data_IF_702849022889
#
_entry.id   IF_702849022889
#
_cell.length_a   1.000
_cell.length_b   1.000
_cell.length_c   1.000
_cell.angle_alpha   90.00
_cell.angle_beta   90.00
_cell.angle_gamma   90.00
#
_symmetry.space_group_name_H-M   'P 1'
#
loop_
_entity.id
_entity.type
_entity.pdbx_description
1 polymer ?
#
# COMPACT_ATOMS: atom_id res chain seq x y z
N UNK A 1 14.36 19.75 -4.88
CA UNK A 1 12.66 20.30 -4.01
C UNK A 1 12.91 19.73 -3.07
N UNK A 2 13.21 20.42 -1.88
CA UNK A 2 12.84 20.02 -0.54
C UNK A 2 11.76 18.93 -0.19
N UNK A 3 10.71 19.31 -0.82
CA UNK A 3 9.41 18.65 -0.25
C UNK A 3 9.84 16.87 -1.01
N UNK A 4 10.63 16.57 -2.40
CA UNK A 4 10.41 15.37 -2.41
C UNK A 4 11.69 14.48 -1.78
N UNK A 5 12.43 15.22 -1.42
CA UNK A 5 13.43 14.54 -0.53
C UNK A 5 12.91 14.20 0.97
N UNK A 6 11.78 14.94 1.21
CA UNK A 6 11.14 14.70 2.46
C UNK A 6 10.03 13.23 2.48
N UNK A 7 9.56 14.00 1.37
CA UNK A 7 8.48 12.63 0.95
C UNK A 7 9.28 11.18 0.42
N UNK A 8 10.33 11.14 -0.07
CA UNK A 8 11.31 9.82 -0.40
C UNK A 8 11.93 9.45 1.21
N UNK A 9 12.24 10.22 2.05
CA UNK A 9 13.02 9.53 3.09
C UNK A 9 11.75 8.85 4.34
N UNK A 10 10.63 9.61 4.08
CA UNK A 10 9.14 9.20 5.01
C UNK A 10 8.88 7.89 4.38
N UNK A 11 8.88 7.97 3.07
CA UNK A 11 8.30 6.48 1.90
C UNK A 11 9.71 5.41 2.79
N UNK A 12 10.49 5.47 2.49
CA UNK A 12 11.47 4.44 2.99
C UNK A 12 11.45 4.20 4.79
N UNK A 13 11.08 5.45 5.58
CA UNK A 13 10.82 5.06 7.09
C UNK A 13 9.31 3.94 7.23
N UNK A 14 8.37 4.20 6.24
CA UNK A 14 7.09 3.40 6.42
C UNK A 14 7.77 2.10 6.29
N UNK A 15 8.11 1.95 4.81
CA UNK A 15 8.82 0.55 4.17
C UNK A 15 9.15 0.07 5.55
N UNK A 16 10.53 0.49 6.03
CA UNK A 16 11.12 -0.11 7.06
C UNK A 16 10.31 -0.21 8.27
N UNK A 17 9.58 0.51 8.79
CA UNK A 17 8.77 0.25 9.97
C UNK A 17 7.63 -0.95 9.91
N UNK A 18 7.22 -1.10 8.60
CA UNK A 18 6.70 -2.38 8.29
C UNK A 18 6.87 -3.25 7.85
N UNK A 19 8.12 -3.56 7.35
CA UNK A 19 8.97 -4.58 7.93
C UNK A 19 9.16 -5.39 9.01
N UNK A 20 9.57 -4.29 9.91
CA UNK A 20 10.29 -4.93 11.40
C UNK A 20 9.02 -4.95 11.72
N UNK A 21 7.94 -4.08 11.91
CA UNK A 21 6.50 -4.58 12.81
C UNK A 21 5.97 -5.68 11.85
N UNK A 22 6.39 -6.45 10.97
CA UNK A 22 5.99 -7.20 10.36
C UNK A 22 6.60 -8.70 10.82
N UNK A 23 7.72 -8.10 11.18
CA UNK A 23 9.03 -9.48 11.83
C UNK A 23 8.74 -9.43 12.92
N UNK A 24 8.60 -8.25 13.89
CA UNK A 24 7.90 -8.53 15.38
C UNK A 24 6.77 -8.83 15.57
N UNK A 25 5.63 -9.17 14.88
CA UNK A 25 4.37 -9.43 15.07
C UNK A 25 4.50 -11.04 14.56
N UNK A 26 5.13 -11.26 13.69
CA UNK A 26 5.36 -12.81 13.39
C UNK A 26 6.80 -13.66 14.54
N UNK A 27 7.26 -13.18 14.97
CA UNK A 27 8.01 -13.52 15.75
C UNK A 27 7.69 -14.07 17.29
N UNK A 28 6.52 -12.67 17.83
CA UNK A 28 5.84 -12.77 18.84
C UNK A 28 4.55 -13.79 18.61
N UNK A 29 4.17 -14.07 17.65
CA UNK A 29 3.40 -15.25 17.51
C UNK A 29 3.58 -16.65 17.21
N UNK A 30 5.08 -16.82 16.83
CA UNK A 30 5.51 -18.18 16.68
C UNK A 30 6.21 -18.57 18.29
N UNK A 31 6.91 -17.45 19.11
CA UNK A 31 7.07 -17.91 20.96
C UNK A 31 5.39 -17.65 21.48
N UNK A 32 4.36 -17.48 20.85
CA UNK A 32 3.01 -17.66 22.01
C UNK A 32 3.33 -16.62 22.80
N UNK A 33 3.46 -15.23 22.60
CA UNK A 33 3.72 -14.32 23.74
C UNK A 33 2.64 -13.49 22.81
N UNK A 34 1.92 -13.69 21.76
CA UNK A 34 0.49 -13.39 21.21
C UNK A 34 -0.38 -14.26 20.94
N UNK A 35 -1.36 -14.19 22.36
CA UNK A 35 -2.89 -15.38 22.11
C UNK A 35 -3.29 -14.67 20.46
N UNK A 36 -3.76 -16.18 19.97
CA UNK A 36 -4.08 -16.34 18.68
C UNK A 36 -5.60 -15.19 17.96
N UNK A 37 -6.26 -14.93 18.96
CA UNK A 37 -7.38 -13.99 18.70
C UNK A 37 -6.86 -12.63 19.37
N UNK A 38 -5.83 -12.04 19.97
CA UNK A 38 -4.98 -10.66 19.26
C UNK A 38 -4.52 -10.69 17.39
N UNK A 39 -4.28 -11.83 16.89
CA UNK A 39 -3.37 -11.77 15.46
C UNK A 39 -4.92 -11.61 14.62
N UNK A 40 -6.40 -12.57 14.61
CA UNK A 40 -7.14 -12.12 14.43
C UNK A 40 -7.52 -10.57 14.30
N UNK A 41 -7.74 -10.34 15.50
CA UNK A 41 -8.36 -8.97 15.67
C UNK A 41 -7.39 -7.84 14.88
N UNK A 42 -5.86 -8.30 15.04
CA UNK A 42 -4.74 -6.81 14.39
C UNK A 42 -5.18 -7.33 12.79
N UNK A 43 -5.30 -8.69 11.94
CA UNK A 43 -5.82 -9.12 10.62
C UNK A 43 -7.51 -8.16 10.38
N UNK A 44 -8.29 -8.05 11.31
CA UNK A 44 -9.85 -7.46 11.32
C UNK A 44 -9.17 -5.96 11.34
N UNK A 45 -8.12 -5.31 11.74
CA UNK A 45 -8.08 -4.09 12.16
C UNK A 45 -7.08 -3.31 11.11
N UNK A 46 -6.03 -4.20 10.39
CA UNK A 46 -5.62 -3.98 9.14
C UNK A 46 -6.22 -4.23 7.85
N UNK A 47 -7.51 -4.84 7.73
CA UNK A 47 -8.61 -5.00 6.74
C UNK A 47 -9.17 -3.51 6.88
N UNK A 48 -9.73 -3.16 8.02
CA UNK A 48 -10.84 -1.96 8.10
C UNK A 48 -9.57 -0.64 7.40
N UNK A 49 -8.23 -0.69 8.22
CA UNK A 49 -7.34 0.46 7.71
C UNK A 49 -6.92 0.69 6.09
N UNK A 50 -6.92 -0.62 5.52
CA UNK A 50 -6.84 -1.31 3.89
C UNK A 50 -8.05 -0.54 3.15
N UNK A 51 -9.35 -0.78 4.04
CA UNK A 51 -10.50 0.09 2.78
C UNK A 51 -10.58 1.15 3.38
N UNK A 52 -9.94 1.69 4.03
CA UNK A 52 -9.91 3.41 4.69
C UNK A 52 -9.01 4.26 4.02
N UNK A 53 -8.20 3.12 3.25
CA UNK A 53 -6.97 3.52 2.72
C UNK A 53 -7.33 3.97 1.09
N UNK A 54 -8.12 2.41 0.87
CA UNK A 54 -8.71 2.16 -0.70
C UNK A 54 -9.51 3.38 -1.18
N UNK A 55 -10.78 3.76 -0.16
CA UNK A 55 -11.30 5.33 -0.14
C UNK A 55 -10.48 6.24 0.05
N UNK A 56 -9.34 6.82 0.15
CA UNK A 56 -8.51 7.67 -0.17
C UNK A 56 -8.13 7.76 -1.56
N UNK A 57 -7.84 6.60 -1.80
CA UNK A 57 -7.01 6.78 -3.45
C UNK A 57 -7.32 7.53 -4.41
N UNK A 58 -8.75 7.68 -4.70
CA UNK A 58 -9.37 8.90 -5.86
C UNK A 58 -8.70 9.97 -5.40
N UNK A 59 -8.20 10.57 -4.16
CA UNK A 59 -7.78 12.21 -3.56
C UNK A 59 -5.83 11.85 -4.09
N UNK A 60 -5.64 10.99 -3.85
CA UNK A 60 -3.96 10.71 -4.48
C UNK A 60 -3.54 11.73 -5.26
N UNK A 61 -2.37 11.99 -5.24
CA UNK A 61 -1.46 12.94 -6.68
C UNK A 61 -0.90 11.48 -7.52
N UNK A 62 -1.36 11.92 -9.29
CA UNK A 62 -0.79 10.64 -10.14
C UNK A 62 0.46 10.18 -9.80
N UNK A 63 1.26 11.00 -9.76
CA UNK A 63 3.00 10.72 -8.81
C UNK A 63 2.65 9.80 -8.25
N UNK A 64 1.89 9.67 -7.27
CA UNK A 64 1.89 9.01 -5.70
C UNK A 64 1.16 7.33 -6.21
N UNK A 65 0.19 7.61 -7.35
CA UNK A 65 -0.23 6.34 -7.66
C UNK A 65 0.70 5.46 -8.08
N UNK A 66 1.53 6.39 -9.25
CA UNK A 66 2.41 5.42 -9.89
C UNK A 66 3.26 4.25 -8.70
N UNK A 67 4.00 5.58 -7.80
CA UNK A 67 5.18 5.04 -7.16
C UNK A 67 4.29 3.98 -6.37
N UNK A 68 2.71 3.99 -5.98
CA UNK A 68 2.06 2.94 -5.39
C UNK A 68 2.42 1.34 -6.33
N UNK A 69 1.81 1.59 -7.52
CA UNK A 69 2.07 0.64 -7.97
C UNK A 69 3.26 -0.56 -8.63
N UNK A 70 4.30 0.67 -8.52
CA UNK A 70 5.91 0.40 -8.70
C UNK A 70 5.99 -0.09 -6.99
N UNK A 71 5.81 0.18 -6.07
CA UNK A 71 6.24 -0.22 -4.63
C UNK A 71 5.69 -1.79 -4.65
N UNK A 72 4.13 -1.66 -4.98
CA UNK A 72 2.99 -2.90 -4.74
C UNK A 72 3.72 -3.82 -5.77
N UNK A 73 4.35 -3.64 -7.07
CA UNK A 73 5.20 -4.58 -7.47
C UNK A 73 6.25 -5.17 -7.08
N UNK A 74 6.94 -4.29 -6.50
CA UNK A 74 8.56 -4.87 -5.92
C UNK A 74 8.22 -5.82 -4.62
N UNK A 75 7.31 -4.73 -3.95
CA UNK A 75 6.67 -6.40 -2.57
C UNK A 75 6.13 -7.30 -3.05
N UNK A 76 5.37 -7.12 -4.47
CA UNK A 76 5.01 -8.88 -4.79
C UNK A 76 6.56 -9.94 -5.42
N UNK A 77 7.51 -9.16 -6.00
CA UNK A 77 8.00 -10.25 -6.06
C UNK A 77 9.22 -10.49 -5.34
N UNK A 78 8.93 -9.90 -4.06
CA UNK A 78 10.29 -10.77 -2.60
C UNK A 78 9.14 -11.42 -2.15
N UNK A 79 7.69 -11.03 -2.37
CA UNK A 79 6.92 -12.30 -1.66
C UNK A 79 6.84 -11.50 -0.26
N UNK A 80 6.52 -10.22 -0.20
CA UNK A 80 6.46 -9.47 0.68
C UNK A 80 4.79 -9.10 1.01
N UNK A 81 3.94 -9.27 0.06
CA UNK A 81 2.60 -9.38 -0.20
C UNK A 81 2.03 -10.54 -0.48
N UNK A 82 0.73 -11.18 -0.06
CA UNK A 82 -0.11 -12.07 -0.44
C UNK A 82 -0.68 -11.83 -1.92
N UNK A 83 -0.56 -13.18 -2.74
CA UNK A 83 -1.26 -12.57 -4.12
C UNK A 83 -2.51 -12.29 -3.86
N UNK A 84 -3.12 -12.53 -3.13
CA UNK A 84 -4.75 -11.75 -3.18
C UNK A 84 -4.39 -10.56 -2.89
N UNK A 85 -3.93 -10.11 -2.24
CA UNK A 85 -3.72 -8.46 -1.69
C UNK A 85 -3.16 -7.94 -2.51
N UNK A 86 -2.47 -8.19 -3.26
CA UNK A 86 -1.55 -7.57 -4.41
C UNK A 86 -3.05 -7.05 -5.19
N UNK A 87 -3.89 -8.52 -5.78
CA UNK A 87 -4.65 -8.05 -6.78
C UNK A 87 -5.42 -6.93 -6.43
N UNK A 88 -6.23 -6.82 -5.11
CA UNK A 88 -7.00 -6.39 -4.36
C UNK A 88 -6.39 -4.45 -4.60
N UNK A 89 -4.93 -4.72 -3.76
CA UNK A 89 -4.36 -3.29 -3.96
C UNK A 89 -3.80 -2.75 -5.77
N UNK A 90 -3.31 -3.81 -6.31
CA UNK A 90 -3.26 -3.35 -7.47
C UNK A 90 -4.36 -2.92 -8.39
N UNK A 91 -5.51 -3.43 -8.61
CA UNK A 91 -6.15 -3.09 -9.23
C UNK A 91 -7.15 -1.98 -9.42
N UNK A 92 -7.37 -1.52 -7.92
CA UNK A 92 -8.32 -0.56 -7.66
C UNK A 92 -7.71 1.20 -8.12
N UNK A 93 -6.23 1.27 -7.62
CA UNK A 93 -5.15 2.41 -8.17
C UNK A 93 -5.11 2.72 -9.14
N UNK A 94 -4.98 1.41 -10.11
CA UNK A 94 -4.81 1.14 -11.97
C UNK A 94 -5.73 1.55 -12.49
N UNK A 95 -7.05 1.32 -12.10
CA UNK A 95 -8.17 1.88 -12.66
C UNK A 95 -8.13 3.15 -12.61
N UNK A 96 -8.36 3.84 -11.45
CA UNK A 96 -8.07 5.23 -11.25
C UNK A 96 -7.29 6.00 -12.04
N UNK A 97 -6.09 5.54 -11.79
CA UNK A 97 -4.98 6.21 -12.88
C UNK A 97 -5.22 5.79 -14.43
N UNK A 98 -5.41 4.89 -14.98
CA UNK A 98 -6.21 4.77 -16.60
C UNK A 98 -7.50 5.71 -16.91
N UNK A 99 -8.65 5.82 -15.53
CA UNK A 99 -9.07 6.51 -15.88
C UNK A 99 -8.79 8.30 -15.94
N UNK A 100 -7.63 8.55 -14.78
CA UNK A 100 -7.37 10.16 -15.04
C UNK A 100 -6.67 10.66 -16.20
N UNK A 101 -5.99 9.42 -16.86
CA UNK A 101 -4.87 9.12 -17.99
C UNK A 101 -6.21 9.64 -19.46
N UNK A 102 -7.08 8.67 -19.33
CA UNK A 102 -8.04 8.88 -20.25
C UNK A 102 -9.07 10.28 -20.15
N UNK A 103 -9.44 10.67 -19.10
CA UNK A 103 -9.94 11.70 -19.00
C UNK A 103 -9.01 13.64 -19.31
N UNK A 104 -7.77 13.36 -19.38
CA UNK A 104 -6.58 13.80 -19.45
C UNK A 104 -6.55 14.04 -21.28
N UNK A 105 -6.17 12.87 -21.74
CA UNK A 105 -6.08 12.61 -23.19
C UNK A 105 -7.26 13.31 -23.52
N UNK A 106 -8.38 12.70 -23.41
CA UNK A 106 -9.78 13.36 -23.96
C UNK A 106 -10.63 14.50 -24.05
N UNK A 107 -9.53 15.53 -23.35
CA UNK A 107 -10.20 17.12 -22.66
C UNK A 107 -9.15 17.97 -23.93
N UNK A 108 -7.70 16.81 -24.31
CA UNK A 108 -6.74 17.27 -24.60
C UNK A 108 -7.30 17.27 -26.65
N UNK A 109 -8.40 17.41 -27.02
CA UNK A 109 -8.07 17.26 -28.23
C UNK A 109 -9.38 18.13 -29.10
N UNK A 110 -10.15 18.86 -27.95
CA UNK A 110 -11.22 20.02 -28.07
C UNK A 110 -10.16 21.63 -27.95
#
# INVERSE_FOLDING_TARGET
MPEAEHGFVRAISEVVGGLIMSLLLNTFASSGLIPTSYLSMFRLLNLMLTISFILAIPYWGTGYLLGWLFGLTMMAQTGLIDPLDFVIYFIIPAIILIVRIVKKIGFATD
#
